data_IF_822066710095
#
_entry.id   IF_822066710095
#
_cell.length_a   1.000
_cell.length_b   1.000
_cell.length_c   1.000
_cell.angle_alpha   90.00
_cell.angle_beta   90.00
_cell.angle_gamma   90.00
#
_symmetry.space_group_name_H-M   'P 1'
#
loop_
_entity.id
_entity.type
_entity.pdbx_description
1 polymer ?
#
# COMPACT_ATOMS: atom_id res chain seq x y z
N UNK A 1 -13.03 -5.77 -6.97
CA UNK A 1 -12.98 -5.06 -5.65
C UNK A 1 -12.99 -2.91 -5.57
N UNK A 2 -13.38 -2.94 -4.56
CA UNK A 2 -13.63 -1.18 -4.70
C UNK A 2 -11.97 -0.82 -3.49
N UNK A 3 -11.00 -0.25 -3.83
CA UNK A 3 -10.32 0.56 -3.42
C UNK A 3 -10.54 2.38 -2.99
N UNK A 4 -11.08 2.09 -1.49
CA UNK A 4 -11.68 3.00 -1.09
C UNK A 4 -10.65 4.08 -0.46
N UNK A 5 -9.70 4.84 -0.82
CA UNK A 5 -8.56 5.72 -0.53
C UNK A 5 -8.92 7.19 -0.82
N UNK A 6 -8.48 8.28 0.13
CA UNK A 6 -8.70 9.56 0.48
C UNK A 6 -7.75 10.27 1.08
N UNK A 7 -7.53 11.88 1.17
CA UNK A 7 -7.24 12.70 2.30
C UNK A 7 -8.31 12.13 3.78
N UNK A 8 -7.21 12.69 4.59
CA UNK A 8 -7.90 12.59 5.81
C UNK A 8 -9.36 13.83 6.02
N UNK A 9 -10.85 13.07 6.22
CA UNK A 9 -11.50 14.43 6.81
C UNK A 9 -11.73 14.56 7.96
N UNK A 10 -11.56 15.87 8.35
CA UNK A 10 -11.64 16.22 9.79
C UNK A 10 -12.43 15.64 10.72
N UNK A 11 -13.77 16.03 10.34
CA UNK A 11 -15.03 15.56 10.71
C UNK A 11 -15.41 14.51 10.73
N UNK A 12 -14.53 13.61 10.02
CA UNK A 12 -15.22 11.93 9.81
C UNK A 12 -15.33 11.56 10.81
N UNK A 13 -16.44 10.56 11.11
CA UNK A 13 -16.89 9.32 12.01
C UNK A 13 -16.34 7.99 11.74
N UNK A 14 -16.70 7.50 12.79
CA UNK A 14 -16.89 6.05 12.16
C UNK A 14 -18.15 5.61 11.61
N UNK A 15 -19.16 6.51 12.18
CA UNK A 15 -20.85 5.95 11.84
C UNK A 15 -20.88 6.74 10.05
N UNK A 16 -19.84 7.69 9.51
CA UNK A 16 -19.75 7.66 8.49
C UNK A 16 -19.21 6.78 7.42
N UNK A 17 -18.28 6.51 8.01
CA UNK A 17 -16.99 5.37 7.03
C UNK A 17 -18.28 3.99 7.12
N UNK A 18 -19.03 3.88 8.55
CA UNK A 18 -19.50 2.69 8.47
C UNK A 18 -21.15 2.88 7.42
N UNK A 19 -21.54 3.71 7.64
CA UNK A 19 -22.63 4.25 6.70
C UNK A 19 -22.32 3.90 4.97
N UNK A 20 -21.04 4.47 4.62
CA UNK A 20 -20.51 3.90 3.18
C UNK A 20 -20.35 3.10 2.92
N UNK A 21 -19.69 1.74 3.76
CA UNK A 21 -19.21 0.18 3.54
C UNK A 21 -20.85 -0.11 3.58
N UNK A 22 -21.46 -0.18 4.58
CA UNK A 22 -23.35 -1.02 4.34
C UNK A 22 -23.34 -0.54 2.40
N UNK A 23 -23.51 1.47 2.52
CA UNK A 23 -24.05 1.46 1.20
C UNK A 23 -23.54 0.96 -0.36
N UNK A 24 -22.05 0.70 -0.24
CA UNK A 24 -21.58 -0.28 -1.04
C UNK A 24 -21.90 -1.63 -1.22
N UNK A 25 -21.77 -2.24 -0.41
CA UNK A 25 -22.29 -3.68 0.25
C UNK A 25 -23.96 -4.04 -0.19
N UNK A 26 -24.68 -3.38 -0.03
CA UNK A 26 -26.03 -2.68 -0.25
C UNK A 26 -25.99 -3.36 -1.62
N UNK A 27 -25.72 -2.73 -2.53
CA UNK A 27 -25.82 -2.89 -3.75
C UNK A 27 -24.66 -3.52 -4.61
N UNK A 28 -23.59 -3.94 -3.67
CA UNK A 28 -22.38 -5.07 -4.16
C UNK A 28 -21.98 -5.90 -3.52
N UNK A 29 -22.68 -6.50 -2.69
CA UNK A 29 -22.52 -7.54 -1.28
C UNK A 29 -21.26 -8.26 -1.64
N UNK A 30 -20.89 -8.49 -2.97
CA UNK A 30 -19.62 -9.61 -3.45
C UNK A 30 -18.59 -9.15 -3.62
N UNK A 31 -18.55 -7.85 -3.46
CA UNK A 31 -17.65 -6.78 -3.98
C UNK A 31 -16.42 -6.92 -2.99
N UNK A 32 -15.22 -7.25 -3.02
CA UNK A 32 -14.51 -6.69 -1.80
C UNK A 32 -14.18 -5.31 -1.61
N UNK A 33 -13.66 -4.99 -0.49
CA UNK A 33 -13.67 -3.66 -0.10
C UNK A 33 -12.08 -3.35 0.94
N UNK A 34 -10.69 -2.89 0.20
CA UNK A 34 -9.84 -2.41 0.09
C UNK A 34 -9.93 -1.05 0.80
N UNK A 35 -9.92 -0.42 1.82
CA UNK A 35 -10.05 0.45 2.07
C UNK A 35 -10.04 1.46 3.69
N UNK A 36 -9.40 2.72 3.67
CA UNK A 36 -9.20 3.84 4.45
C UNK A 36 -7.82 3.30 4.82
N UNK A 37 -7.18 4.58 5.06
CA UNK A 37 -5.69 4.58 5.71
C UNK A 37 -6.67 4.27 7.62
N UNK A 38 -4.53 3.65 8.18
CA UNK A 38 -5.07 3.45 9.32
C UNK A 38 -5.12 5.04 10.30
N UNK A 39 -5.00 5.92 9.52
CA UNK A 39 -4.82 7.35 10.56
C UNK A 39 -6.40 7.77 9.78
N UNK A 40 -7.18 7.32 9.17
CA UNK A 40 -8.19 7.82 8.68
C UNK A 40 -9.44 6.80 10.07
N UNK A 41 -9.18 5.78 10.00
CA UNK A 41 -9.76 4.74 10.71
C UNK A 41 -9.70 5.28 12.15
N UNK A 42 -8.44 6.05 12.79
CA UNK A 42 -7.96 6.03 14.28
C UNK A 42 -8.68 7.64 14.47
N UNK A 43 -8.41 8.48 13.42
CA UNK A 43 -9.00 9.60 13.19
C UNK A 43 -10.40 9.79 13.49
N UNK A 44 -11.41 8.74 13.24
CA UNK A 44 -12.78 9.00 12.98
C UNK A 44 -13.14 8.23 14.36
N UNK A 45 -12.00 7.37 14.65
CA UNK A 45 -12.58 6.68 16.11
C UNK A 45 -12.34 7.71 17.19
N UNK A 46 -11.90 8.71 17.39
CA UNK A 46 -11.30 9.83 17.78
C UNK A 46 -12.48 10.32 17.84
N UNK A 47 -12.75 11.27 16.62
CA UNK A 47 -14.20 11.50 16.00
C UNK A 47 -15.46 11.51 16.76
N UNK A 48 -15.39 9.94 16.96
CA UNK A 48 -16.64 9.02 17.28
C UNK A 48 -16.25 8.74 18.95
N UNK A 49 -15.07 9.16 19.73
CA UNK A 49 -15.13 9.43 21.17
C UNK A 49 -15.21 7.64 21.43
N UNK A 50 -14.36 7.05 20.65
CA UNK A 50 -14.66 4.99 20.91
C UNK A 50 -13.32 4.59 20.68
N UNK A 51 -12.60 3.81 21.65
CA UNK A 51 -11.51 2.98 21.03
C UNK A 51 -11.45 2.67 19.69
N UNK A 52 -10.04 2.70 19.24
CA UNK A 52 -9.92 2.11 17.95
C UNK A 52 -10.29 1.02 17.21
N UNK A 53 -9.70 -0.48 18.24
CA UNK A 53 -10.57 -1.47 18.44
C UNK A 53 -11.52 -1.67 18.37
N UNK A 54 -12.63 -1.07 18.38
CA UNK A 54 -13.99 -0.79 18.70
C UNK A 54 -14.30 -0.29 16.93
N UNK A 55 -13.95 0.48 16.43
CA UNK A 55 -14.42 1.20 15.74
C UNK A 55 -13.49 0.06 14.15
N UNK A 56 -12.91 -0.58 14.09
CA UNK A 56 -12.48 -2.25 13.58
C UNK A 56 -13.51 -2.73 13.82
N UNK A 57 -13.81 -3.24 14.67
CA UNK A 57 -15.21 -4.33 14.59
C UNK A 57 -16.44 -3.66 13.80
N UNK A 58 -16.64 -2.52 14.01
CA UNK A 58 -17.89 -1.85 13.55
C UNK A 58 -17.64 -1.87 12.17
N UNK A 59 -16.16 -1.19 11.42
CA UNK A 59 -16.28 -1.13 10.12
C UNK A 59 -16.08 -2.66 9.65
N UNK A 60 -15.47 -3.60 10.42
CA UNK A 60 -15.05 -5.03 9.80
C UNK A 60 -17.05 -5.82 9.63
N UNK A 61 -17.42 -5.23 10.21
CA UNK A 61 -19.17 -5.87 10.50
C UNK A 61 -20.24 -5.24 9.53
N UNK A 62 -18.97 -3.80 9.18
CA UNK A 62 -19.80 -3.24 8.20
C UNK A 62 -19.33 -3.99 6.63
N UNK A 63 -18.35 -4.26 6.62
CA UNK A 63 -17.95 -5.13 4.93
C UNK A 63 -16.52 -4.39 5.30
N UNK A 64 -16.07 -3.44 5.68
CA UNK A 64 -14.55 -3.52 5.54
C UNK A 64 -13.42 -4.38 5.47
N UNK A 65 -13.24 -4.82 4.36
CA UNK A 65 -12.21 -6.53 4.55
C UNK A 65 -10.83 -6.16 4.51
N UNK A 66 -10.31 -5.30 3.87
CA UNK A 66 -8.73 -5.47 3.92
C UNK A 66 -8.62 -4.01 3.75
N UNK A 67 -6.81 -3.39 4.87
CA UNK A 67 -6.33 -1.97 4.51
C UNK A 67 -5.35 -1.96 3.68
N UNK A 68 -5.59 -0.14 2.74
CA UNK A 68 -4.36 -0.22 2.34
C UNK A 68 -3.06 0.12 3.32
N UNK A 69 -1.48 -0.44 3.07
CA UNK A 69 -0.70 -0.27 3.63
C UNK A 69 -0.14 1.64 3.43
N UNK A 70 -0.55 1.97 2.95
CA UNK A 70 -0.33 3.73 2.61
C UNK A 70 -0.22 4.44 4.15
N UNK A 71 -0.06 4.93 4.13
CA UNK A 71 0.39 6.29 5.10
C UNK A 71 1.76 5.97 5.84
N UNK A 72 2.44 4.93 5.59
CA UNK A 72 3.56 4.35 6.40
C UNK A 72 4.73 5.36 6.02
N UNK A 73 4.80 5.63 4.70
CA UNK A 73 6.32 6.19 3.88
C UNK A 73 7.03 5.73 4.30
N UNK A 74 8.32 6.25 5.53
CA UNK A 74 8.97 5.64 6.03
C UNK A 74 8.52 5.56 7.50
N UNK A 75 9.00 4.95 8.61
CA UNK A 75 8.47 4.24 9.95
C UNK A 75 9.92 4.95 10.68
N UNK A 76 10.11 6.28 10.70
CA UNK A 76 10.81 6.89 11.48
C UNK A 76 10.69 8.35 11.92
N UNK A 77 10.62 8.60 12.93
CA UNK A 77 9.79 9.93 12.72
C UNK A 77 10.45 10.93 12.72
N UNK A 78 12.02 11.09 12.13
CA UNK A 78 12.79 12.07 11.93
C UNK A 78 12.25 12.34 10.08
N UNK A 79 12.37 11.36 9.47
CA UNK A 79 11.74 11.34 8.17
C UNK A 79 10.24 12.34 8.08
N UNK A 80 9.34 11.06 8.90
CA UNK A 80 7.80 11.97 9.18
C UNK A 80 7.51 13.50 9.22
N UNK A 81 8.44 13.47 10.56
CA UNK A 81 8.64 15.25 10.71
C UNK A 81 8.84 16.20 9.48
N UNK A 82 9.85 15.57 8.53
CA UNK A 82 9.88 16.59 7.29
C UNK A 82 8.70 16.28 6.02
N UNK A 83 8.40 14.81 5.97
CA UNK A 83 7.67 15.06 4.83
C UNK A 83 5.66 14.52 4.96
N UNK A 84 5.58 15.02 5.97
CA UNK A 84 4.43 14.37 6.44
C UNK A 84 4.06 14.79 8.36
N UNK A 85 4.57 15.89 8.89
CA UNK A 85 4.46 16.58 10.07
C UNK A 85 3.06 15.82 11.06
N UNK A 86 1.76 16.06 9.91
CA UNK A 86 0.63 16.33 10.27
C UNK A 86 -0.11 14.55 10.80
N UNK A 87 0.90 13.99 10.39
CA UNK A 87 0.24 12.37 10.48
C UNK A 87 1.27 11.81 11.83
N UNK A 88 -0.28 10.96 12.27
CA UNK A 88 0.32 9.66 13.18
C UNK A 88 2.15 9.32 13.29
N UNK A 89 2.38 9.25 14.73
CA UNK A 89 3.87 9.02 14.86
C UNK A 89 4.09 7.46 14.39
N UNK A 90 5.52 6.86 14.50
CA UNK A 90 5.98 5.96 13.80
C UNK A 90 5.34 4.76 14.59
N UNK A 91 5.19 4.88 15.72
CA UNK A 91 4.66 3.98 17.36
C UNK A 91 2.94 3.72 17.25
N UNK A 92 2.72 4.96 16.88
CA UNK A 92 0.59 5.16 16.69
C UNK A 92 0.34 4.16 15.88
N UNK A 93 1.04 4.36 14.45
CA UNK A 93 1.29 3.50 13.18
C UNK A 93 1.03 2.02 13.51
N UNK A 94 2.00 1.60 14.05
CA UNK A 94 2.36 0.24 14.32
C UNK A 94 1.00 -0.30 15.14
N UNK A 95 0.92 0.72 16.34
CA UNK A 95 -0.44 0.02 17.25
C UNK A 95 -1.48 -0.40 16.64
N UNK A 96 -2.06 0.43 15.11
CA UNK A 96 -3.35 0.96 14.55
C UNK A 96 -3.20 0.02 13.93
N UNK A 97 -2.09 -0.86 13.30
CA UNK A 97 -2.05 -2.10 12.16
C UNK A 97 -1.91 -2.87 12.95
N UNK A 98 -1.82 -3.51 14.19
CA UNK A 98 -1.71 -4.23 14.92
C UNK A 98 -3.02 -4.61 15.47
N UNK A 99 -3.78 -3.38 15.91
CA UNK A 99 -5.00 -3.58 16.18
C UNK A 99 -5.70 -4.17 14.82
N UNK A 100 -5.88 -3.61 13.82
CA UNK A 100 -6.39 -3.60 12.43
C UNK A 100 -6.24 -5.40 12.84
N UNK A 101 -5.30 -5.89 12.63
CA UNK A 101 -4.91 -7.34 12.57
C UNK A 101 -5.30 -8.44 13.69
N UNK A 102 -5.61 -7.38 14.49
CA UNK A 102 -6.26 -8.63 15.71
C UNK A 102 -7.67 -8.55 15.84
N UNK A 103 -8.60 -7.34 14.97
CA UNK A 103 -9.59 -7.66 14.34
C UNK A 103 -9.88 -8.17 13.38
N UNK A 104 -8.61 -8.58 12.54
CA UNK A 104 -8.91 -9.73 11.36
C UNK A 104 -9.13 -9.25 10.38
N UNK A 105 -8.49 -7.50 10.18
CA UNK A 105 -8.68 -7.13 9.14
C UNK A 105 -7.25 -7.30 8.58
N UNK A 106 -7.02 -7.72 7.47
CA UNK A 106 -5.83 -7.71 6.86
C UNK A 106 -5.24 -6.91 5.63
N UNK A 107 -4.14 -6.94 5.33
CA UNK A 107 -4.13 -5.51 4.65
C UNK A 107 -2.53 -5.72 3.61
N UNK A 108 -2.01 -4.46 3.09
CA UNK A 108 -0.44 -4.46 2.58
C UNK A 108 0.38 -3.92 3.32
N UNK A 109 1.51 -3.54 3.06
CA UNK A 109 2.33 -2.69 3.95
C UNK A 109 3.27 -1.94 2.81
N UNK A 110 3.13 -0.96 2.57
CA UNK A 110 4.06 0.16 1.77
C UNK A 110 5.11 1.03 2.61
N UNK A 111 6.38 1.46 1.70
CA UNK A 111 7.65 2.07 1.58
C UNK A 111 7.55 3.20 0.40
N UNK A 112 6.98 4.39 0.52
CA UNK A 112 7.06 5.22 0.35
C UNK A 112 8.94 5.93 0.59
N UNK A 113 9.95 5.48 -0.60
CA UNK A 113 11.48 5.73 -0.71
C UNK A 113 12.09 6.55 -2.26
N UNK A 114 12.82 7.35 -1.44
CA UNK A 114 13.53 8.33 -2.41
C UNK A 114 13.39 9.17 -2.47
N UNK A 115 13.19 9.73 -0.85
CA UNK A 115 13.23 11.32 -0.57
C UNK A 115 14.22 11.64 0.90
N UNK A 116 13.98 12.28 1.83
CA UNK A 116 14.77 12.74 3.02
C UNK A 116 15.22 11.31 3.58
N UNK A 117 14.75 10.35 3.24
CA UNK A 117 15.20 9.00 4.89
C UNK A 117 16.87 8.79 4.46
N UNK A 118 17.62 8.06 5.15
CA UNK A 118 18.62 7.10 5.07
C UNK A 118 18.67 5.76 4.77
N UNK A 119 19.16 5.03 4.35
CA UNK A 119 19.72 3.70 4.01
C UNK A 119 18.81 2.81 5.49
N UNK A 120 19.70 3.40 6.76
CA UNK A 120 19.47 2.66 7.84
C UNK A 120 18.19 2.37 8.07
N UNK A 121 17.22 3.91 7.75
CA UNK A 121 16.08 4.15 7.67
C UNK A 121 14.93 3.19 7.21
N UNK A 122 15.20 3.11 5.71
CA UNK A 122 14.91 1.89 4.64
C UNK A 122 14.96 0.64 5.50
N UNK A 123 16.01 -0.03 5.94
CA UNK A 123 16.16 -1.16 6.60
C UNK A 123 15.36 -1.28 7.88
N UNK A 124 15.55 -0.48 8.95
CA UNK A 124 14.71 -0.39 10.10
C UNK A 124 12.85 -0.56 9.78
N UNK A 125 12.57 0.33 8.70
CA UNK A 125 11.07 -0.11 8.37
C UNK A 125 10.56 -0.75 7.96
N UNK A 126 11.82 -1.90 7.46
CA UNK A 126 11.28 -3.27 6.42
C UNK A 126 11.62 -4.23 7.83
N UNK A 127 12.53 -3.65 8.87
CA UNK A 127 12.45 -4.95 9.90
C UNK A 127 11.31 -4.66 11.19
N UNK A 128 10.70 -3.21 10.93
CA UNK A 128 9.25 -2.62 11.65
C UNK A 128 8.82 -3.90 10.78
N UNK A 129 8.18 -3.73 9.56
CA UNK A 129 7.01 -4.31 8.87
C UNK A 129 7.54 -5.95 9.28
N UNK A 130 8.79 -6.20 9.51
CA UNK A 130 8.72 -7.67 9.40
C UNK A 130 8.07 -8.09 10.78
N UNK A 131 8.90 -7.39 12.02
CA UNK A 131 8.09 -7.75 13.42
C UNK A 131 6.99 -8.04 13.55
N UNK A 132 5.81 -6.83 13.10
CA UNK A 132 4.92 -6.70 12.91
C UNK A 132 4.11 -8.04 12.27
N UNK A 133 4.52 -8.34 11.25
CA UNK A 133 4.28 -9.43 10.65
C UNK A 133 4.37 -10.58 11.07
N UNK A 134 5.96 -11.12 12.13
CA UNK A 134 6.20 -12.49 13.01
C UNK A 134 5.08 -12.48 13.88
N UNK A 135 4.41 -10.83 14.43
CA UNK A 135 3.77 -11.45 15.44
C UNK A 135 1.92 -11.52 15.39
N UNK A 136 1.59 -10.82 14.05
CA UNK A 136 0.42 -10.78 13.51
C UNK A 136 -0.21 -11.03 12.81
N UNK A 137 0.59 -11.76 11.59
CA UNK A 137 0.54 -12.62 10.41
C UNK A 137 -0.34 -11.57 9.67
N UNK A 138 -0.59 -10.47 9.37
CA UNK A 138 -1.74 -9.44 8.98
C UNK A 138 -1.18 -8.85 7.41
N UNK A 139 0.14 -8.79 7.25
CA UNK A 139 0.25 -8.39 6.05
C UNK A 139 -0.04 -9.51 5.20
N UNK A 140 -0.98 -8.92 3.59
CA UNK A 140 -0.88 -9.92 2.45
C UNK A 140 0.36 -9.69 1.27
N UNK A 141 0.90 -8.43 1.69
CA UNK A 141 2.12 -8.03 0.24
C UNK A 141 2.66 -6.94 0.72
N UNK A 142 3.24 -6.61 0.43
CA UNK A 142 4.44 -5.52 0.53
C UNK A 142 4.82 -4.82 -0.86
N UNK A 143 4.95 -3.28 -0.77
CA UNK A 143 4.31 -2.50 -2.05
C UNK A 143 5.46 -1.44 -2.05
N UNK A 144 7.22 -1.53 -2.39
CA UNK A 144 7.79 -0.65 -2.37
C UNK A 144 7.32 0.81 -3.43
N UNK A 145 7.51 1.73 -3.26
CA UNK A 145 6.83 3.04 -4.01
C UNK A 145 8.10 3.80 -4.16
N UNK A 146 8.83 4.03 -4.98
CA UNK A 146 10.01 4.99 -5.54
C UNK A 146 9.15 6.45 -4.92
N UNK A 147 9.32 7.60 -4.51
CA UNK A 147 9.03 8.96 -4.61
C UNK A 147 8.93 9.91 -5.84
N UNK A 148 7.88 10.06 -6.30
CA UNK A 148 7.87 11.18 -7.25
C UNK A 148 8.08 12.42 -7.26
N UNK A 149 9.51 12.79 -6.77
CA UNK A 149 9.15 14.29 -6.32
C UNK A 149 9.24 15.42 -6.58
N UNK A 150 9.42 15.43 -8.10
CA UNK A 150 9.05 16.53 -9.19
C UNK A 150 7.82 17.73 -9.28
N UNK A 151 6.97 17.46 -8.16
CA UNK A 151 5.44 17.99 -7.93
C UNK A 151 5.38 18.23 -6.35
N UNK A 152 7.03 17.72 -5.79
CA UNK A 152 6.05 17.30 -4.41
C UNK A 152 6.65 18.79 -3.71
N UNK A 153 5.79 19.24 -2.54
CA UNK A 153 6.03 20.27 -1.48
C UNK A 153 7.66 20.35 -1.32
N UNK A 154 8.48 19.75 -0.99
CA UNK A 154 9.59 19.28 -0.73
C UNK A 154 10.75 19.69 -1.44
N UNK A 155 10.42 19.03 -2.70
CA UNK A 155 11.10 19.49 -3.88
C UNK A 155 10.97 21.10 -4.33
N UNK A 156 9.72 21.29 -4.55
CA UNK A 156 9.44 22.80 -4.93
C UNK A 156 10.64 23.90 -3.61
N UNK A 157 10.23 23.68 -2.24
CA UNK A 157 10.62 24.16 -1.15
C UNK A 157 11.97 24.61 -1.35
N UNK A 158 12.88 23.67 -2.27
CA UNK A 158 14.19 23.88 -2.40
C UNK A 158 14.91 22.58 -1.97
N UNK A 159 14.41 20.90 -1.53
CA UNK A 159 14.91 20.07 -1.25
C UNK A 159 15.48 19.83 -2.19
N UNK A 160 16.92 19.09 -2.05
CA UNK A 160 17.84 18.00 -3.30
C UNK A 160 17.94 16.62 -3.29
N UNK A 161 18.80 16.38 -4.02
CA UNK A 161 19.05 14.76 -3.78
C UNK A 161 17.78 13.93 -3.71
N UNK A 162 16.70 14.08 -3.78
CA UNK A 162 15.43 13.19 -4.47
C UNK A 162 15.61 12.44 -5.32
N UNK A 163 14.24 11.47 -5.12
CA UNK A 163 14.44 10.16 -6.46
C UNK A 163 15.39 9.15 -5.89
N UNK A 164 14.99 7.72 -6.49
CA UNK A 164 16.07 6.58 -6.54
C UNK A 164 16.42 6.76 -8.07
N UNK A 165 17.78 5.92 -7.78
CA UNK A 165 18.02 5.77 -9.17
C UNK A 165 17.39 4.20 -9.76
N UNK A 166 17.38 3.76 -10.76
CA UNK A 166 16.88 2.31 -11.13
C UNK A 166 17.63 1.46 -10.49
N UNK A 167 19.10 1.60 -10.24
CA UNK A 167 19.32 0.44 -9.42
C UNK A 167 19.12 0.20 -7.76
N UNK A 168 18.98 1.68 -7.53
CA UNK A 168 18.22 1.43 -5.90
C UNK A 168 16.87 1.07 -5.55
N UNK A 169 16.08 1.75 -6.93
CA UNK A 169 14.70 0.55 -6.65
C UNK A 169 15.15 -0.74 -6.87
N UNK A 170 15.80 -1.17 -8.26
CA UNK A 170 15.84 -2.55 -7.97
C UNK A 170 16.30 -3.51 -6.85
N UNK A 171 17.63 -2.49 -6.39
CA UNK A 171 18.42 -3.41 -4.88
C UNK A 171 17.19 -2.98 -3.89
N UNK A 172 16.19 -2.43 -3.39
CA UNK A 172 15.13 -2.08 -2.79
C UNK A 172 14.43 -3.34 -2.67
N UNK A 173 13.64 -3.74 -4.24
CA UNK A 173 12.83 -5.30 -4.49
C UNK A 173 13.16 -6.69 -4.19
N UNK A 174 14.65 -6.75 -4.23
CA UNK A 174 15.87 -7.58 -3.89
C UNK A 174 16.59 -7.71 -2.14
N UNK A 175 16.18 -6.71 -1.89
CA UNK A 175 16.34 -6.88 0.05
C UNK A 175 15.51 -6.83 0.56
N UNK A 176 13.94 -6.18 0.04
CA UNK A 176 12.89 -6.57 0.35
C UNK A 176 12.83 -8.21 0.33
N UNK A 177 12.86 -8.91 -0.61
CA UNK A 177 12.73 -10.71 -0.90
C UNK A 177 13.18 -11.17 0.06
N UNK A 178 14.48 -10.62 0.31
CA UNK A 178 15.72 -11.49 1.11
C UNK A 178 15.58 -11.44 2.48
N UNK A 179 14.80 -9.88 2.85
CA UNK A 179 14.20 -9.88 4.78
C UNK A 179 13.20 -10.63 4.95
N UNK A 180 12.13 -10.26 3.83
CA UNK A 180 11.00 -11.15 4.19
C UNK A 180 11.14 -12.82 3.84
N UNK A 181 11.76 -12.95 3.00
CA UNK A 181 11.22 -14.43 2.51
C UNK A 181 10.09 -15.01 2.23
N UNK A 182 9.46 -15.72 3.35
CA UNK A 182 8.31 -16.29 3.44
C UNK A 182 7.32 -15.58 4.31
N UNK A 183 7.78 -14.25 5.27
CA UNK A 183 7.18 -13.76 6.48
C UNK A 183 5.89 -13.20 5.45
N UNK A 184 6.58 -12.28 4.52
CA UNK A 184 5.73 -11.22 3.89
C UNK A 184 6.29 -12.01 2.21
N UNK A 185 5.34 -12.83 1.84
CA UNK A 185 5.30 -13.85 0.17
C UNK A 185 5.40 -12.75 -1.12
N UNK A 186 3.97 -11.52 -0.38
CA UNK A 186 4.31 -11.12 -1.87
C UNK A 186 4.58 -9.73 -2.04
N UNK A 187 5.31 -9.39 -2.92
CA UNK A 187 6.12 -8.19 -3.26
C UNK A 187 5.40 -7.40 -4.81
N UNK A 188 4.60 -6.46 -4.91
CA UNK A 188 3.95 -5.86 -5.86
C UNK A 188 4.99 -4.93 -6.19
N UNK A 189 4.83 -4.93 -7.67
CA UNK A 189 5.17 -3.86 -8.07
C UNK A 189 4.58 -2.51 -8.39
N UNK A 190 5.18 -1.73 -8.29
CA UNK A 190 4.32 -0.21 -8.21
C UNK A 190 4.71 0.52 -9.91
N UNK A 191 4.03 -0.26 -11.36
CA UNK A 191 4.12 -0.20 -12.33
C UNK A 191 3.72 1.59 -12.44
N UNK A 192 2.89 1.33 -12.20
CA UNK A 192 2.39 3.08 -12.29
C UNK A 192 3.12 3.90 -12.22
N UNK A 193 4.35 4.21 -11.69
CA UNK A 193 5.05 4.79 -11.26
C UNK A 193 6.24 4.47 -11.97
N UNK A 194 7.03 3.28 -12.07
CA UNK A 194 7.99 2.83 -12.69
C UNK A 194 8.25 2.68 -14.08
N UNK A 195 6.90 2.28 -14.76
CA UNK A 195 6.62 1.82 -15.67
C UNK A 195 7.00 0.16 -16.31
N UNK A 196 6.07 -0.12 -17.20
CA UNK A 196 6.32 -2.05 -17.29
C UNK A 196 7.39 -2.57 -17.95
N UNK A 197 8.46 -1.42 -18.26
CA UNK A 197 9.34 -2.14 -18.65
C UNK A 197 10.34 -2.62 -17.59
N UNK A 198 10.46 -1.74 -16.47
CA UNK A 198 10.90 -1.86 -15.20
C UNK A 198 10.32 -3.07 -13.91
N UNK A 199 9.17 -3.14 -14.22
CA UNK A 199 7.98 -3.91 -13.25
C UNK A 199 8.58 -5.52 -13.93
N UNK A 200 8.92 -5.84 -15.18
CA UNK A 200 9.45 -6.90 -15.96
C UNK A 200 10.49 -7.17 -14.85
N UNK A 201 11.35 -6.18 -15.06
CA UNK A 201 12.72 -6.20 -14.16
C UNK A 201 12.69 -6.56 -13.08
N UNK A 202 11.76 -6.23 -12.01
CA UNK A 202 11.58 -6.07 -10.77
C UNK A 202 11.05 -7.91 -10.53
N UNK A 203 9.74 -8.30 -11.49
CA UNK A 203 9.61 -9.72 -11.47
C UNK A 203 11.16 -10.72 -11.53
N UNK A 204 11.97 -10.22 -11.79
CA UNK A 204 13.71 -10.87 -12.03
C UNK A 204 14.10 -10.87 -10.62
N UNK A 205 13.83 -9.78 -9.86
CA UNK A 205 15.02 -9.01 -8.82
C UNK A 205 13.81 -9.59 -6.96
N UNK A 206 12.87 -10.02 -7.22
CA UNK A 206 12.60 -10.49 -6.31
C UNK A 206 10.88 -10.47 -5.99
N UNK A 207 10.06 -9.29 -6.96
CA UNK A 207 8.75 -9.18 -7.38
C UNK A 207 8.54 -10.60 -7.38
N UNK A 208 6.38 -10.59 -7.02
CA UNK A 208 6.01 -11.71 -7.97
C UNK A 208 4.46 -11.17 -8.05
N UNK A 209 4.25 -9.80 -7.98
CA UNK A 209 2.65 -9.23 -7.98
C UNK A 209 2.86 -8.15 -9.39
N UNK A 210 1.88 -7.79 -9.91
CA UNK A 210 2.11 -6.57 -10.37
C UNK A 210 0.85 -5.84 -9.61
N UNK A 211 -0.07 -6.46 -9.28
CA UNK A 211 -1.08 -5.67 -8.48
C UNK A 211 -2.75 -5.75 -9.45
N UNK A 212 -3.31 -4.69 -9.64
CA UNK A 212 -4.21 -4.48 -9.95
C UNK A 212 -4.65 -4.07 -11.80
N UNK A 213 -5.23 -4.39 -12.51
CA UNK A 213 -5.71 -3.20 -13.44
C UNK A 213 -6.22 -1.94 -13.15
N UNK A 214 -6.07 -0.99 -13.81
CA UNK A 214 -6.17 0.31 -13.68
C UNK A 214 -7.15 1.10 -14.81
N UNK A 215 -8.06 1.70 -15.01
CA UNK A 215 -9.27 2.17 -15.99
C UNK A 215 -8.31 3.65 -15.60
N UNK A 216 -7.37 4.60 -15.56
CA UNK A 216 -7.19 5.73 -14.83
C UNK A 216 -6.49 5.52 -13.71
N UNK A 217 -5.64 6.67 -13.39
CA UNK A 217 -4.99 6.30 -12.12
C UNK A 217 -4.59 8.60 -12.04
N UNK A 218 -5.15 9.09 -11.94
CA UNK A 218 -5.22 10.64 -12.21
C UNK A 218 -4.02 11.11 -10.48
N UNK A 219 -3.97 10.10 -9.25
CA UNK A 219 -3.26 10.66 -8.65
C UNK A 219 -1.77 10.53 -9.22
N UNK A 220 -1.39 9.04 -9.45
CA UNK A 220 -0.25 8.72 -10.16
C UNK A 220 0.35 9.90 -11.54
N UNK A 221 -1.10 10.37 -12.05
CA UNK A 221 -0.59 11.18 -13.13
C UNK A 221 0.02 12.42 -12.77
N UNK A 222 -1.10 13.11 -11.49
CA UNK A 222 -0.95 14.40 -10.83
C UNK A 222 0.94 14.53 -10.74
N UNK A 223 1.11 12.89 -10.16
CA UNK A 223 2.68 13.01 -9.55
C UNK A 223 3.44 13.02 -10.62
N UNK A 224 3.16 12.67 -11.80
CA UNK A 224 4.52 12.70 -13.02
C UNK A 224 4.47 11.23 -13.41
N UNK A 225 3.87 10.00 -13.12
CA UNK A 225 3.95 9.03 -13.81
C UNK A 225 4.37 8.72 -15.18
N UNK A 226 4.97 8.19 -15.67
CA UNK A 226 5.89 7.98 -17.01
C UNK A 226 5.01 7.44 -18.14
N UNK A 227 4.03 6.25 -17.52
CA UNK A 227 3.74 4.93 -18.31
C UNK A 227 2.19 5.63 -18.24
N UNK A 228 1.26 5.01 -19.17
CA UNK A 228 -0.13 5.23 -19.41
C UNK A 228 -0.74 4.22 -17.99
N UNK A 229 -1.83 5.23 -17.42
CA UNK A 229 -2.26 5.23 -16.08
C UNK A 229 -3.29 3.98 -16.42
N UNK A 230 -3.41 3.13 -17.10
CA UNK A 230 -4.23 2.22 -17.69
C UNK A 230 -3.10 1.08 -18.26
N UNK A 231 -3.92 -0.25 -17.25
CA UNK A 231 -3.55 -1.29 -17.85
C UNK A 231 -4.91 -2.92 -18.25
N UNK A 232 -4.69 -3.18 -19.13
CA UNK A 232 -5.97 -4.15 -18.93
C UNK A 232 -5.06 -5.39 -18.29
N UNK A 233 -6.22 -6.73 -18.06
CA UNK A 233 -5.86 -7.88 -18.09
C UNK A 233 -4.85 -8.71 -18.71
N UNK A 234 -4.91 -8.15 -20.43
CA UNK A 234 -4.43 -8.72 -21.16
C UNK A 234 -2.62 -8.37 -21.64
N UNK A 235 -2.34 -6.85 -20.94
CA UNK A 235 -1.55 -6.00 -21.39
C UNK A 235 -0.35 -6.74 -19.89
N UNK A 236 -1.13 -6.61 -18.95
CA UNK A 236 -0.04 -7.55 -17.67
C UNK A 236 0.20 -9.09 -17.47
N UNK A 237 -0.73 -9.95 -18.10
CA UNK A 237 -0.97 -10.77 -18.55
C UNK A 237 0.54 -11.05 -19.65
N UNK A 238 0.49 -10.43 -20.57
CA UNK A 238 1.56 -10.50 -21.47
C UNK A 238 2.81 -10.37 -21.15
N UNK A 239 3.21 -9.14 -20.17
CA UNK A 239 4.31 -8.68 -18.86
C UNK A 239 4.91 -10.36 -18.90
N UNK A 240 4.19 -10.96 -17.84
CA UNK A 240 4.48 -11.86 -17.49
C UNK A 240 4.78 -13.18 -18.09
N UNK A 241 4.16 -13.11 -19.45
CA UNK A 241 4.15 -14.59 -20.05
C UNK A 241 5.41 -14.35 -21.38
N UNK A 242 5.92 -12.76 -21.56
CA UNK A 242 6.82 -12.77 -22.09
C UNK A 242 8.13 -12.43 -21.45
N UNK A 243 8.48 -13.15 -20.47
CA UNK A 243 9.39 -13.59 -19.03
C UNK A 243 8.86 -15.10 -18.91
N UNK A 244 8.43 -16.06 -19.65
CA UNK A 244 8.24 -17.68 -19.32
C UNK A 244 7.62 -18.02 -17.76
N UNK A 245 6.65 -16.92 -17.22
CA UNK A 245 6.13 -17.37 -16.44
C UNK A 245 4.69 -17.63 -16.35
N UNK A 246 3.66 -18.56 -15.42
CA UNK A 246 2.53 -18.30 -15.73
C UNK A 246 1.93 -16.82 -14.97
N UNK A 247 0.91 -16.35 -15.72
CA UNK A 247 -0.31 -15.16 -15.06
C UNK A 247 -1.35 -16.03 -14.50
N UNK A 248 -1.60 -15.71 -12.97
CA UNK A 248 -2.98 -15.96 -12.25
C UNK A 248 -3.44 -14.71 -11.93
N UNK A 249 -4.61 -14.11 -11.92
CA UNK A 249 -5.16 -13.33 -11.41
C UNK A 249 -5.70 -13.66 -10.01
N UNK A 250 -5.41 -12.87 -8.65
CA UNK A 250 -6.01 -13.36 -7.62
C UNK A 250 -6.71 -12.38 -6.57
N UNK A 251 -7.45 -13.42 -6.00
CA UNK A 251 -8.11 -12.24 -4.79
C UNK A 251 -7.43 -10.96 -3.63
N UNK A 252 -7.87 -10.03 -3.10
CA UNK A 252 -7.17 -9.36 -2.29
C UNK A 252 -6.20 -9.42 -1.13
N UNK A 253 -7.13 -10.64 -0.39
CA UNK A 253 -6.23 -11.48 0.48
C UNK A 253 -5.49 -12.72 -0.20
N UNK A 254 -5.23 -12.62 -1.05
CA UNK A 254 -4.18 -14.06 -1.55
C UNK A 254 -4.35 -15.64 -1.64
N UNK A 255 -5.61 -15.62 -0.79
CA UNK A 255 -6.36 -16.91 -0.72
C UNK A 255 -6.60 -17.69 -2.29
N UNK A 256 -7.25 -16.95 -3.11
CA UNK A 256 -7.73 -17.74 -4.23
C UNK A 256 -6.47 -17.18 -5.53
N UNK A 257 -6.31 -18.24 -6.22
CA UNK A 257 -6.35 -17.86 -7.59
C UNK A 257 -6.38 -18.56 -8.49
N UNK A 258 -6.58 -17.64 -9.76
CA UNK A 258 -7.65 -17.82 -10.94
C UNK A 258 -6.52 -18.11 -12.34
N UNK A 259 -6.63 -19.06 -12.76
CA UNK A 259 -5.90 -19.13 -14.22
C UNK A 259 -6.35 -18.37 -15.13
N UNK A 260 -5.49 -17.37 -15.72
CA UNK A 260 -6.29 -16.50 -17.19
C UNK A 260 -5.66 -17.07 -18.10
N UNK A 261 -7.34 -17.41 -19.04
CA UNK A 261 -7.21 -18.14 -20.46
C UNK A 261 -7.39 -16.79 -21.62
N UNK A 262 -6.74 -16.98 -22.21
CA UNK A 262 -6.79 -16.33 -23.60
C UNK A 262 -6.52 -16.85 -24.88
#
# INVERSE_FOLDING_TARGET
EFTLMGGVLEDATVEYYEHLLKLLKSHYPDVEIHGFSPTMIRDAALNSEIPVDEAFKILKKAGLGTLPGTAAEILTDRSREIICPKKVSTQEWIDVIKIAHEAGITGSATMMYGHVETMEERVEHLDILRQIQLETGGFNEFIPMTFMHEYSPIFLEGQRDLGATGTQDLKLYAVARLMFRDIIPNIQVSWVKMGFRFAQVSLLAGANDLGGTLGGDELSEASGAPDGVNASIRDLSKLVKDLGRVPLERNSEYTEFYPIEF
#
